data_IF_467169563803
#
_entry.id   IF_467169563803
#
_cell.length_a   1.000
_cell.length_b   1.000
_cell.length_c   1.000
_cell.angle_alpha   90.00
_cell.angle_beta   90.00
_cell.angle_gamma   90.00
#
_symmetry.space_group_name_H-M   'P 1'
#
loop_
_entity.id
_entity.type
_entity.pdbx_description
1 polymer ?
#
# COMPACT_ATOMS: atom_id res chain seq x y z
N UNK A 1 -24.49 23.34 -5.83
CA UNK A 1 -24.21 23.00 -7.41
C UNK A 1 -25.30 22.92 -7.63
N UNK A 2 -25.20 23.35 -9.10
CA UNK A 2 -26.34 22.93 -10.30
C UNK A 2 -26.11 22.16 -11.19
N UNK A 3 -27.17 21.28 -12.13
CA UNK A 3 -27.51 20.02 -12.92
C UNK A 3 -26.10 19.83 -13.63
N UNK A 4 -25.76 21.11 -14.26
CA UNK A 4 -25.15 21.37 -15.23
C UNK A 4 -23.01 21.12 -14.49
N UNK A 5 -22.97 21.96 -13.44
CA UNK A 5 -21.92 22.08 -12.75
C UNK A 5 -21.37 20.31 -11.95
N UNK A 6 -22.46 19.97 -11.47
CA UNK A 6 -22.12 18.55 -11.33
C UNK A 6 -21.87 17.63 -12.49
N UNK A 7 -22.37 17.54 -13.81
CA UNK A 7 -22.17 17.00 -15.21
C UNK A 7 -20.53 16.97 -15.74
N UNK A 8 -20.42 18.65 -15.04
CA UNK A 8 -19.06 19.12 -15.59
C UNK A 8 -17.77 18.21 -14.45
N UNK A 9 -18.12 18.10 -13.31
CA UNK A 9 -17.18 17.69 -12.43
C UNK A 9 -17.52 16.00 -12.66
N UNK A 10 -18.64 15.24 -12.50
CA UNK A 10 -18.31 14.03 -13.77
C UNK A 10 -17.60 13.60 -15.10
N UNK A 11 -17.76 14.48 -15.65
CA UNK A 11 -17.11 14.44 -17.05
C UNK A 11 -15.58 14.60 -16.70
N UNK A 12 -14.81 14.97 -15.61
CA UNK A 12 -13.16 15.21 -15.54
C UNK A 12 -12.75 14.38 -14.35
N UNK A 13 -13.81 13.77 -13.29
CA UNK A 13 -13.25 13.36 -11.96
C UNK A 13 -12.83 12.40 -12.49
N UNK A 14 -12.43 11.03 -13.52
CA UNK A 14 -11.77 9.74 -14.12
C UNK A 14 -11.40 9.77 -15.69
N UNK A 15 -10.22 10.68 -15.38
CA UNK A 15 -9.73 10.83 -17.02
C UNK A 15 -9.10 9.55 -17.51
N UNK A 16 -8.99 8.88 -16.64
CA UNK A 16 -8.58 6.82 -16.97
C UNK A 16 -8.02 6.07 -15.98
N UNK A 17 -7.28 4.63 -16.31
CA UNK A 17 -7.30 3.48 -15.33
C UNK A 17 -6.62 4.54 -14.68
N UNK A 18 -6.48 3.44 -13.36
CA UNK A 18 -6.34 3.84 -11.84
C UNK A 18 -6.94 3.24 -10.66
N UNK A 19 -6.26 3.60 -9.89
CA UNK A 19 -6.94 3.66 -8.23
C UNK A 19 -7.52 4.94 -8.17
N UNK A 20 -8.04 5.21 -7.02
CA UNK A 20 -8.18 6.65 -6.42
C UNK A 20 -7.26 7.07 -6.16
N UNK A 21 -6.81 8.91 -6.32
CA UNK A 21 -5.83 9.19 -5.97
C UNK A 21 -5.32 10.09 -4.67
N UNK A 22 -6.14 9.90 -3.89
CA UNK A 22 -5.99 10.16 -2.82
C UNK A 22 -5.44 9.10 -1.67
N UNK A 23 -5.31 9.30 -0.86
CA UNK A 23 -4.57 8.64 0.50
C UNK A 23 -5.34 7.04 0.63
N UNK A 24 -6.55 7.05 -0.09
CA UNK A 24 -7.60 5.58 0.43
C UNK A 24 -6.84 5.24 0.66
N UNK A 25 -7.46 3.67 0.80
CA UNK A 25 -7.57 1.94 0.90
C UNK A 25 -6.82 1.49 -0.30
N UNK A 26 -6.55 2.33 -1.66
CA UNK A 26 -5.78 1.39 -2.71
C UNK A 26 -4.50 1.11 -2.38
N UNK A 27 -4.19 3.07 -2.58
CA UNK A 27 -3.39 3.98 -1.84
C UNK A 27 -2.40 3.91 -0.87
N UNK A 28 -3.00 3.22 0.31
CA UNK A 28 -2.31 2.78 1.54
C UNK A 28 -2.37 1.51 1.74
N UNK A 29 -2.40 0.45 0.75
CA UNK A 29 -2.02 -0.82 0.98
C UNK A 29 -1.43 -0.93 0.10
N UNK A 30 -1.20 -0.50 -1.14
CA UNK A 30 -0.02 -0.34 -1.81
C UNK A 30 1.27 0.15 -0.97
N UNK A 31 1.70 1.19 -0.67
CA UNK A 31 2.22 1.89 0.10
C UNK A 31 2.76 0.95 1.26
N UNK A 32 1.40 0.24 2.35
CA UNK A 32 1.45 -1.04 2.98
C UNK A 32 2.49 -1.80 2.80
N UNK A 33 2.20 -2.43 1.49
CA UNK A 33 2.88 -3.95 0.65
C UNK A 33 4.34 -3.41 0.15
N UNK A 34 4.20 -2.28 -0.15
CA UNK A 34 5.83 -2.45 -0.41
C UNK A 34 6.75 -1.96 0.82
N UNK A 35 6.00 -1.45 2.17
CA UNK A 35 6.45 -1.31 3.56
C UNK A 35 7.26 -3.10 4.01
N UNK A 36 5.87 -3.75 3.73
CA UNK A 36 6.25 -5.45 3.96
C UNK A 36 6.86 -6.11 3.25
N UNK A 37 8.14 -5.06 2.20
CA UNK A 37 8.84 -5.92 1.39
C UNK A 37 8.21 -7.16 0.12
N UNK A 38 6.77 -7.07 0.03
CA UNK A 38 5.96 -8.09 -0.89
C UNK A 38 5.50 -7.06 -2.09
N UNK A 39 6.25 -6.24 -2.46
CA UNK A 39 6.31 -5.07 -3.33
C UNK A 39 7.89 -4.57 -3.88
N UNK A 40 8.09 -4.70 -5.03
CA UNK A 40 9.38 -3.67 -5.70
C UNK A 40 9.16 -2.40 -4.68
N UNK A 41 10.73 -1.64 -4.32
CA UNK A 41 10.92 -0.42 -4.18
C UNK A 41 9.95 0.69 -4.81
N UNK A 42 9.44 1.59 -4.37
CA UNK A 42 8.70 2.86 -5.78
C UNK A 42 7.18 1.93 -6.61
N UNK A 43 7.02 0.83 -6.46
CA UNK A 43 5.92 0.05 -7.09
C UNK A 43 4.80 0.86 -6.66
N UNK A 44 4.57 1.49 -5.34
CA UNK A 44 3.04 1.69 -4.75
C UNK A 44 2.70 3.13 -5.57
N UNK A 45 4.10 4.12 -5.74
CA UNK A 45 3.52 5.28 -6.03
C UNK A 45 3.73 5.79 -7.56
N UNK A 46 3.93 4.49 -8.46
CA UNK A 46 3.82 4.73 -10.02
C UNK A 46 2.74 4.75 -10.43
N UNK A 47 2.19 5.66 -11.64
CA UNK A 47 0.79 5.76 -12.02
C UNK A 47 0.96 4.55 -13.22
N UNK A 48 -0.69 4.29 -12.89
CA UNK A 48 -1.29 2.77 -13.63
C UNK A 48 -1.00 3.02 -14.88
N UNK A 49 -1.03 4.14 -15.76
CA UNK A 49 -0.78 4.49 -17.22
C UNK A 49 0.75 5.10 -16.96
N UNK A 50 1.92 4.40 -16.93
CA UNK A 50 2.93 4.76 -16.96
C UNK A 50 4.45 4.08 -17.52
N UNK A 51 5.48 4.57 -18.08
CA UNK A 51 6.39 3.33 -18.74
C UNK A 51 7.47 3.10 -17.49
N UNK A 52 7.37 3.28 -16.48
CA UNK A 52 7.43 2.96 -14.93
C UNK A 52 6.73 1.62 -14.54
N UNK A 53 5.75 1.64 -14.68
CA UNK A 53 4.64 0.83 -14.58
C UNK A 53 4.95 -0.21 -15.44
N UNK A 54 4.94 -0.77 -16.47
CA UNK A 54 5.36 -1.67 -17.70
C UNK A 54 6.83 -2.01 -17.30
N UNK A 55 7.76 -1.04 -16.81
CA UNK A 55 9.03 -2.12 -16.75
C UNK A 55 9.10 -2.56 -14.92
N UNK A 56 8.40 -1.85 -13.99
CA UNK A 56 8.05 -2.34 -12.56
C UNK A 56 7.33 -4.16 -12.90
N UNK A 57 6.42 -4.32 -13.60
CA UNK A 57 5.96 -5.27 -14.20
C UNK A 57 6.67 -6.72 -14.97
N UNK A 58 8.02 -6.10 -15.22
CA UNK A 58 9.00 -7.14 -16.14
C UNK A 58 10.22 -7.23 -14.82
N UNK A 59 10.28 -6.63 -13.97
CA UNK A 59 11.42 -6.11 -12.67
C UNK A 59 10.38 -7.57 -12.08
N UNK A 60 9.12 -7.16 -11.54
CA UNK A 60 8.71 -8.08 -10.66
C UNK A 60 8.32 -9.12 -11.56
N UNK A 61 8.45 -9.81 -12.51
CA UNK A 61 8.72 -11.41 -12.80
C UNK A 61 10.00 -11.52 -12.45
N UNK A 62 11.28 -10.91 -13.32
CA UNK A 62 12.66 -11.21 -12.57
C UNK A 62 12.87 -11.35 -11.16
N UNK A 63 12.65 -10.74 -10.27
CA UNK A 63 12.28 -10.74 -9.24
C UNK A 63 11.58 -12.31 -8.36
N UNK A 64 10.90 -12.78 -9.11
CA UNK A 64 9.96 -13.93 -8.48
C UNK A 64 10.76 -14.67 -9.02
N UNK A 65 11.52 -14.81 -10.36
CA UNK A 65 12.25 -16.03 -10.42
C UNK A 65 13.58 -16.40 -9.63
N UNK A 66 13.83 -15.02 -8.95
CA UNK A 66 15.13 -15.12 -8.31
C UNK A 66 14.48 -15.90 -6.90
N UNK A 67 13.32 -15.42 -6.05
CA UNK A 67 13.00 -15.81 -5.17
C UNK A 67 12.89 -17.52 -5.08
N UNK A 68 12.26 -18.05 -6.41
CA UNK A 68 12.08 -19.59 -6.64
C UNK A 68 13.53 -20.00 -6.62
N UNK A 69 14.41 -19.26 -7.34
CA UNK A 69 15.88 -20.20 -6.94
C UNK A 69 16.50 -19.90 -5.96
N UNK A 70 16.20 -18.85 -5.00
CA UNK A 70 16.99 -18.43 -3.67
C UNK A 70 15.86 -19.69 -2.43
N UNK A 71 15.22 -20.14 -3.08
CA UNK A 71 13.57 -20.73 -1.80
C UNK A 71 13.22 -19.95 -0.44
N UNK A 72 12.92 -18.31 -1.71
CA UNK A 72 12.48 -17.75 -0.30
C UNK A 72 10.71 -17.07 -0.82
N UNK A 73 10.25 -17.93 0.23
CA UNK A 73 8.77 -17.79 0.46
C UNK A 73 7.90 -16.53 1.15
N UNK A 74 6.97 -16.13 1.13
CA UNK A 74 6.26 -15.14 1.36
C UNK A 74 6.48 -14.83 3.17
N UNK A 75 6.78 -16.09 3.73
CA UNK A 75 6.81 -16.31 5.50
C UNK A 75 8.15 -15.73 5.58
N UNK A 76 9.01 -15.81 4.73
CA UNK A 76 10.36 -15.63 4.94
C UNK A 76 10.33 -13.58 4.88
N UNK A 77 9.56 -13.12 4.04
CA UNK A 77 9.58 -11.73 4.40
C UNK A 77 8.49 -11.01 5.25
N UNK A 78 7.36 -11.58 5.70
CA UNK A 78 6.74 -11.42 6.10
C UNK A 78 6.76 -12.02 7.73
N UNK A 79 7.84 -11.07 8.23
CA UNK A 79 7.82 -11.37 9.51
C UNK A 79 6.90 -10.01 10.76
N UNK A 80 7.52 -10.24 11.72
CA UNK A 80 6.50 -9.08 12.85
C UNK A 80 7.17 -7.77 12.26
N UNK A 81 8.46 -7.82 11.92
CA UNK A 81 9.70 -6.75 11.98
C UNK A 81 8.76 -5.93 10.60
N UNK A 82 8.45 -6.46 9.77
CA UNK A 82 7.55 -6.14 8.56
C UNK A 82 6.49 -5.20 8.72
N UNK A 83 5.47 -6.13 9.83
CA UNK A 83 4.09 -5.61 9.81
C UNK A 83 3.94 -4.43 11.05
N UNK A 84 5.26 -4.16 11.15
CA UNK A 84 5.77 -2.68 11.96
C UNK A 84 5.69 -2.13 11.26
N UNK A 85 6.87 -1.86 9.98
CA UNK A 85 7.17 -1.41 9.23
C UNK A 85 5.66 -1.03 8.50
N UNK A 86 5.38 -1.61 8.05
CA UNK A 86 4.16 -1.07 6.77
C UNK A 86 3.07 -0.27 7.77
N UNK A 87 3.13 -0.59 9.47
CA UNK A 87 2.20 0.06 10.29
C UNK A 87 2.77 1.48 9.85
N UNK A 88 3.93 1.60 10.10
CA UNK A 88 4.65 3.00 10.18
C UNK A 88 4.32 3.84 9.30
N UNK A 89 4.38 3.40 7.85
CA UNK A 89 4.39 4.13 6.69
C UNK A 89 3.02 4.06 6.76
N UNK A 90 2.08 3.69 7.06
CA UNK A 90 0.66 3.71 6.99
C UNK A 90 0.79 5.02 8.04
N UNK A 91 0.92 5.17 9.23
CA UNK A 91 0.72 6.15 10.44
C UNK A 91 1.38 7.26 9.36
N UNK A 92 2.78 7.50 9.31
CA UNK A 92 2.98 8.37 8.27
C UNK A 92 2.46 9.24 6.89
N UNK A 93 1.75 8.48 6.28
CA UNK A 93 0.82 8.30 5.18
C UNK A 93 -0.20 8.84 5.72
N UNK A 94 -0.67 9.21 6.58
CA UNK A 94 -2.42 9.20 6.92
C UNK A 94 -2.77 8.23 6.35
N UNK A 95 -2.33 6.96 6.47
CA UNK A 95 -3.63 5.89 5.25
C UNK A 95 -4.97 5.60 6.24
N UNK A 96 -5.55 4.98 5.47
CA UNK A 96 -7.19 4.61 5.10
C UNK A 96 -6.88 3.44 6.73
N UNK A 97 -8.05 3.82 7.50
CA UNK A 97 -8.33 2.93 8.91
C UNK A 97 -8.90 1.56 8.42
N UNK A 98 -8.92 1.15 6.98
CA UNK A 98 -9.25 -0.29 6.14
C UNK A 98 -7.53 -0.80 6.38
N UNK A 99 -6.48 -0.30 6.35
CA UNK A 99 -5.03 -0.92 6.60
C UNK A 99 -5.22 -1.74 7.92
N UNK A 100 -6.03 -1.13 8.68
CA UNK A 100 -5.88 -1.80 10.14
C UNK A 100 -6.59 -3.52 9.53
N UNK A 101 -7.51 -3.78 9.83
CA UNK A 101 -8.39 -4.55 9.15
C UNK A 101 -7.59 -5.61 7.86
N UNK A 102 -6.88 -4.87 6.85
CA UNK A 102 -6.19 -5.88 5.81
C UNK A 102 -4.44 -6.60 6.25
N UNK A 103 -4.12 -5.60 7.66
CA UNK A 103 -2.76 -6.24 7.97
C UNK A 103 -3.21 -6.85 9.38
N UNK A 104 -3.85 -6.70 10.04
CA UNK A 104 -4.87 -8.19 10.67
C UNK A 104 -4.77 -9.83 10.02
N UNK A 105 -5.66 -9.29 9.10
CA UNK A 105 -6.09 -10.29 8.08
C UNK A 105 -5.19 -11.59 7.62
N UNK A 106 -3.51 -10.35 6.54
CA UNK A 106 -2.21 -10.92 6.24
C UNK A 106 -1.45 -10.97 7.53
N UNK A 107 -1.36 -10.59 9.14
CA UNK A 107 -0.66 -11.51 9.56
C UNK A 107 -1.23 -12.83 10.30
N UNK A 108 -2.76 -12.91 9.83
CA UNK A 108 -3.30 -14.17 10.85
C UNK A 108 -3.06 -14.97 9.96
N UNK A 109 -3.12 -14.95 8.25
CA UNK A 109 -2.43 -15.39 6.82
C UNK A 109 -1.13 -16.35 7.32
N UNK A 110 -0.37 -15.19 7.25
CA UNK A 110 1.04 -15.59 7.43
C UNK A 110 1.74 -15.92 9.09
N UNK A 111 0.78 -16.41 10.05
CA UNK A 111 1.05 -16.94 11.25
C UNK A 111 1.78 -15.86 11.88
N UNK A 112 1.91 -14.59 12.15
CA UNK A 112 2.08 -13.50 12.47
C UNK A 112 0.91 -13.23 13.67
N UNK A 113 1.62 -12.87 15.10
CA UNK A 113 0.99 -12.37 15.94
C UNK A 113 1.23 -10.89 15.92
N UNK A 114 -0.35 -10.08 15.59
CA UNK A 114 -0.51 -8.91 15.14
C UNK A 114 -1.45 -7.85 16.23
N UNK A 115 -1.91 -7.74 17.08
CA UNK A 115 -3.13 -6.99 17.49
C UNK A 115 -3.63 -5.47 17.24
N UNK A 116 -4.51 -5.30 17.79
CA UNK A 116 -5.28 -3.83 17.59
C UNK A 116 -4.19 -2.90 18.32
N UNK A 117 -3.80 -3.26 19.64
CA UNK A 117 -2.97 -2.52 20.51
C UNK A 117 -1.23 -1.78 19.70
N UNK A 118 -0.95 -2.64 18.80
CA UNK A 118 -0.06 -2.36 17.82
C UNK A 118 0.49 -1.04 16.87
N UNK A 119 -1.32 -1.43 16.71
CA UNK A 119 -1.08 0.39 15.48
C UNK A 119 -1.59 1.28 16.44
N UNK A 120 -1.76 1.47 17.99
CA UNK A 120 -2.14 2.40 18.61
C UNK A 120 -0.22 2.57 19.39
N UNK A 121 0.29 1.96 20.06
CA UNK A 121 1.91 1.42 19.91
C UNK A 121 2.60 2.39 19.21
N UNK A 122 2.32 1.71 17.87
CA UNK A 122 2.97 2.49 16.62
C UNK A 122 2.44 4.12 16.40
N UNK A 123 1.58 4.04 16.19
CA UNK A 123 0.84 5.39 15.91
C UNK A 123 1.59 6.33 17.23
N UNK A 124 1.49 5.95 18.11
CA UNK A 124 1.81 7.09 19.16
C UNK A 124 3.80 7.82 18.87
N UNK A 125 4.32 7.04 18.38
CA UNK A 125 5.34 6.98 17.62
C UNK A 125 5.94 7.35 16.00
N UNK A 126 4.67 7.74 15.32
CA UNK A 126 4.68 7.30 14.06
C UNK A 126 4.23 8.98 13.78
N UNK A 127 4.11 9.82 13.49
CA UNK A 127 3.34 11.39 13.08
C UNK A 127 3.42 11.58 11.83
N UNK A 128 1.96 11.64 11.19
CA UNK A 128 1.55 11.87 10.16
C UNK A 128 2.86 13.07 9.36
N UNK A 129 3.03 12.57 8.06
CA UNK A 129 4.51 12.87 7.55
C UNK A 129 4.05 13.73 5.98
N UNK A 130 2.89 12.90 5.65
CA UNK A 130 2.42 13.50 3.99
C UNK A 130 1.21 14.41 3.85
N UNK A 131 1.54 15.28 3.38
CA UNK A 131 0.21 16.10 3.03
C UNK A 131 -0.42 15.69 1.81
N UNK A 132 -1.31 14.88 2.33
CA UNK A 132 -2.35 13.71 0.90
C UNK A 132 -3.71 14.23 0.84
N UNK A 133 -4.19 13.98 -0.05
CA UNK A 133 -5.64 14.38 0.06
C UNK A 133 -6.57 12.73 0.69
N UNK A 134 -7.23 13.26 1.55
CA UNK A 134 -8.97 12.32 1.63
C UNK A 134 -9.02 13.42 0.21
#
# INVERSE_FOLDING_TARGET
>A
ITQNELEEVESCAIPGAGSCGGMYTANTMASAIEALGMSLPNSSAQEAVSEDKVRDCVEAGEAVLRLIEDNICPRDILTREAFENAITVVMALGGSTNAVLHLLAMAHAANIKLELDDFLKIGEKAPVLADLKP
#
